data_IF_655213064796
#
_entry.id   IF_655213064796
#
_cell.length_a   1.000
_cell.length_b   1.000
_cell.length_c   1.000
_cell.angle_alpha   90.00
_cell.angle_beta   90.00
_cell.angle_gamma   90.00
#
_symmetry.space_group_name_H-M   'P 1'
#
loop_
_entity.id
_entity.type
_entity.pdbx_description
1 polymer ?
#
# COMPACT_ATOMS: atom_id res chain seq x y z
N UNK A 1 -8.34 6.67 -55.03
CA UNK A 1 -9.33 6.79 -54.51
C UNK A 1 -9.37 7.75 -53.03
N UNK A 2 -9.52 8.62 -52.27
CA UNK A 2 -10.82 10.04 -52.79
C UNK A 2 -10.75 11.12 -52.56
N UNK A 3 -10.66 11.67 -53.58
CA UNK A 3 -10.89 12.93 -53.39
C UNK A 3 -12.22 14.03 -54.18
N UNK A 4 -13.06 13.71 -53.91
CA UNK A 4 -14.82 14.47 -54.45
C UNK A 4 -15.57 14.54 -54.10
N UNK A 5 -15.37 15.23 -52.50
CA UNK A 5 -16.46 15.90 -51.85
C UNK A 5 -15.63 17.20 -51.11
N UNK A 6 -16.24 18.42 -51.68
CA UNK A 6 -15.60 19.67 -51.24
C UNK A 6 -15.71 20.25 -49.19
N UNK A 7 -14.65 20.67 -49.12
CA UNK A 7 -14.65 21.02 -47.64
C UNK A 7 -15.54 20.98 -46.85
N UNK A 8 -16.45 22.14 -47.29
CA UNK A 8 -17.35 22.29 -46.92
C UNK A 8 -18.82 21.60 -46.48
N UNK A 9 -18.84 20.29 -47.32
CA UNK A 9 -19.59 19.28 -47.33
C UNK A 9 -18.96 18.38 -46.16
N UNK A 10 -17.67 18.31 -45.90
CA UNK A 10 -17.28 17.57 -45.08
C UNK A 10 -17.28 18.16 -43.68
N UNK A 11 -17.07 19.38 -43.71
CA UNK A 11 -17.10 19.90 -42.46
C UNK A 11 -18.74 19.95 -41.93
N UNK A 12 -19.52 20.39 -42.83
CA UNK A 12 -20.94 20.43 -42.31
C UNK A 12 -21.46 18.96 -41.85
N UNK A 13 -20.68 18.04 -42.21
CA UNK A 13 -21.40 16.71 -42.42
C UNK A 13 -20.66 16.21 -40.52
N UNK A 14 -19.83 16.50 -39.82
CA UNK A 14 -19.15 16.58 -39.29
C UNK A 14 -19.56 17.49 -37.81
N UNK A 15 -20.00 18.80 -38.59
CA UNK A 15 -20.23 19.96 -37.47
C UNK A 15 -19.55 20.75 -37.02
N UNK A 16 -18.19 20.48 -38.00
CA UNK A 16 -17.09 21.23 -37.32
C UNK A 16 -17.04 22.66 -37.97
N UNK A 17 -16.74 23.94 -37.30
CA UNK A 17 -16.41 25.51 -37.53
C UNK A 17 -15.29 25.10 -38.65
N UNK A 18 -15.25 26.17 -39.93
CA UNK A 18 -14.45 26.44 -40.85
C UNK A 18 -13.34 26.59 -40.30
N UNK A 19 -13.24 27.77 -39.61
CA UNK A 19 -12.05 28.46 -38.26
C UNK A 19 -11.48 27.32 -37.70
N UNK A 20 -12.55 26.36 -37.13
CA UNK A 20 -12.10 25.24 -36.33
C UNK A 20 -10.78 24.18 -36.91
N UNK A 21 -11.48 23.90 -37.99
CA UNK A 21 -10.35 23.24 -39.40
C UNK A 21 -9.12 24.03 -39.34
N UNK A 22 -8.95 25.46 -39.75
CA UNK A 22 -7.82 26.10 -40.06
C UNK A 22 -7.20 26.27 -39.28
N UNK A 23 -7.92 26.13 -38.00
CA UNK A 23 -6.79 25.88 -36.66
C UNK A 23 -6.29 25.68 -36.07
N UNK A 24 -7.06 24.16 -36.65
CA UNK A 24 -5.88 22.16 -36.06
C UNK A 24 -5.01 22.41 -37.26
N UNK A 25 -5.45 22.66 -38.53
CA UNK A 25 -4.37 22.80 -39.83
C UNK A 25 -3.37 23.34 -39.27
N UNK A 26 -3.42 24.88 -38.76
CA UNK A 26 -2.02 25.64 -38.56
C UNK A 26 -1.51 24.95 -37.25
N UNK A 27 -2.04 24.65 -36.76
CA UNK A 27 -1.23 23.74 -35.25
C UNK A 27 -0.57 22.00 -35.59
N UNK A 28 -0.95 21.53 -36.96
CA UNK A 28 -0.73 20.61 -37.22
C UNK A 28 0.99 20.81 -38.12
N UNK A 29 0.72 21.77 -38.99
CA UNK A 29 1.74 21.98 -39.57
C UNK A 29 3.16 23.02 -38.89
N UNK A 30 2.59 23.17 -37.28
CA UNK A 30 3.81 23.73 -36.62
C UNK A 30 5.12 22.72 -36.06
N UNK A 31 6.07 22.95 -36.37
CA UNK A 31 7.04 22.45 -36.22
C UNK A 31 7.45 21.89 -34.20
N UNK A 32 7.67 20.43 -34.06
CA UNK A 32 7.37 20.77 -32.37
C UNK A 32 9.00 20.95 -32.13
N UNK A 33 8.52 22.52 -31.45
CA UNK A 33 9.61 23.13 -30.70
C UNK A 33 10.43 22.07 -29.83
N UNK A 34 9.92 21.02 -29.45
CA UNK A 34 10.50 20.43 -28.22
C UNK A 34 11.18 19.03 -29.36
N UNK A 35 10.72 19.08 -30.44
CA UNK A 35 11.99 17.56 -30.97
C UNK A 35 13.35 17.34 -30.71
N UNK A 36 14.03 18.48 -30.77
CA UNK A 36 15.27 17.91 -29.96
C UNK A 36 15.57 17.60 -28.64
N UNK A 37 14.56 17.82 -28.01
CA UNK A 37 14.69 17.16 -26.66
C UNK A 37 14.34 15.95 -26.55
N UNK A 38 13.61 15.98 -27.68
CA UNK A 38 12.71 14.53 -27.34
C UNK A 38 13.67 13.63 -28.17
N UNK A 39 14.44 13.78 -29.43
CA UNK A 39 15.49 13.08 -29.66
C UNK A 39 16.38 12.62 -28.69
N UNK A 40 16.89 14.18 -28.10
CA UNK A 40 17.85 13.32 -26.51
C UNK A 40 17.31 12.90 -25.74
N UNK A 41 16.26 12.69 -25.21
CA UNK A 41 15.64 12.04 -24.30
C UNK A 41 15.72 10.58 -24.56
N UNK A 42 15.25 10.71 -25.75
CA UNK A 42 14.72 8.66 -26.59
C UNK A 42 16.69 8.63 -26.23
N UNK A 43 17.85 9.06 -26.62
CA UNK A 43 19.26 8.66 -26.75
C UNK A 43 19.67 8.28 -25.46
N UNK A 44 19.22 9.45 -24.31
CA UNK A 44 19.90 9.09 -23.09
C UNK A 44 18.89 7.91 -22.33
N UNK A 45 17.72 7.95 -22.98
CA UNK A 45 16.87 6.33 -22.67
C UNK A 45 17.38 4.98 -22.73
N UNK A 46 18.02 5.04 -24.04
CA UNK A 46 18.48 3.88 -24.71
C UNK A 46 20.05 3.31 -24.53
N UNK A 47 21.11 4.46 -24.62
CA UNK A 47 21.87 4.42 -23.67
C UNK A 47 22.34 3.87 -22.37
N UNK A 48 21.21 4.05 -21.81
CA UNK A 48 21.00 3.34 -20.53
C UNK A 48 20.07 2.43 -20.23
N UNK A 49 19.15 1.11 -20.95
CA UNK A 49 18.86 0.33 -21.09
C UNK A 49 17.49 0.60 -20.44
N UNK A 50 17.12 1.87 -20.92
CA UNK A 50 15.61 2.09 -19.89
C UNK A 50 15.64 1.77 -18.55
N UNK A 51 16.79 2.16 -17.72
CA UNK A 51 16.82 2.12 -16.32
C UNK A 51 16.54 3.36 -15.96
N UNK A 52 17.32 4.28 -16.69
CA UNK A 52 17.16 5.79 -15.65
C UNK A 52 15.33 6.60 -16.32
N UNK A 53 14.77 7.35 -14.74
CA UNK A 53 13.55 7.36 -14.84
C UNK A 53 14.04 8.93 -15.63
N UNK A 54 12.49 10.19 -15.25
CA UNK A 54 12.55 11.46 -15.70
C UNK A 54 13.34 12.22 -14.99
N UNK A 55 14.25 12.44 -13.52
CA UNK A 55 15.06 12.89 -12.41
C UNK A 55 16.26 12.32 -13.22
N UNK A 56 16.30 11.29 -13.51
CA UNK A 56 18.14 10.93 -13.58
C UNK A 56 18.29 11.17 -15.02
N UNK A 57 16.96 11.41 -16.22
CA UNK A 57 17.33 11.88 -17.62
C UNK A 57 17.13 13.33 -17.51
N UNK A 58 16.86 13.87 -16.79
CA UNK A 58 17.10 15.35 -16.18
C UNK A 58 18.47 15.65 -16.22
N UNK A 59 19.13 14.99 -14.94
CA UNK A 59 20.08 15.52 -14.66
C UNK A 59 21.32 14.97 -15.66
N UNK A 60 20.97 14.30 -16.16
CA UNK A 60 21.77 13.76 -18.01
C UNK A 60 22.03 14.71 -19.10
N UNK A 61 20.42 15.41 -19.39
CA UNK A 61 20.07 16.31 -20.29
C UNK A 61 21.01 17.51 -20.29
N UNK A 62 21.18 18.26 -18.36
CA UNK A 62 21.86 19.66 -17.72
C UNK A 62 23.37 18.80 -17.92
N UNK A 63 24.01 18.28 -18.42
CA UNK A 63 25.55 17.40 -18.58
C UNK A 63 25.56 18.16 -20.26
N UNK A 64 24.50 17.39 -20.97
CA UNK A 64 24.99 17.85 -22.01
C UNK A 64 24.36 19.30 -22.39
N UNK A 65 24.14 20.06 -21.26
CA UNK A 65 23.73 21.63 -21.90
C UNK A 65 22.50 21.82 -22.10
N UNK A 66 21.28 21.53 -21.71
CA UNK A 66 20.17 21.40 -22.40
C UNK A 66 19.76 21.62 -20.89
N UNK A 67 18.63 23.30 -20.53
CA UNK A 67 18.17 23.38 -19.14
C UNK A 67 17.11 23.72 -19.25
N UNK A 68 16.14 22.36 -19.03
CA UNK A 68 15.07 21.87 -19.12
C UNK A 68 14.78 21.58 -17.58
N UNK A 69 13.22 22.03 -17.29
CA UNK A 69 12.93 21.33 -16.07
C UNK A 69 12.04 19.94 -16.10
N UNK A 70 12.55 19.44 -14.79
CA UNK A 70 11.98 18.35 -14.70
C UNK A 70 10.77 17.93 -15.14
N UNK A 71 9.65 18.53 -14.65
CA UNK A 71 8.33 18.66 -14.98
C UNK A 71 8.01 18.08 -16.65
N UNK A 72 9.06 19.04 -17.15
CA UNK A 72 8.31 19.19 -19.10
C UNK A 72 9.79 17.96 -19.35
N UNK A 73 10.56 17.37 -18.91
CA UNK A 73 11.19 16.18 -19.27
C UNK A 73 9.99 15.09 -18.79
N UNK A 74 9.07 14.91 -17.40
CA UNK A 74 8.55 14.04 -16.98
C UNK A 74 7.52 13.97 -18.21
N UNK A 75 6.76 15.26 -18.75
CA UNK A 75 5.85 15.32 -19.64
C UNK A 75 5.81 14.63 -21.10
N UNK A 76 7.14 14.97 -21.65
CA UNK A 76 7.69 14.32 -22.70
C UNK A 76 7.87 12.95 -22.91
N UNK A 77 8.59 12.70 -21.36
CA UNK A 77 9.11 11.06 -21.58
C UNK A 77 7.74 9.93 -21.48
N UNK A 78 6.26 11.26 -20.79
CA UNK A 78 4.95 10.66 -21.19
C UNK A 78 4.38 10.30 -22.55
N UNK A 79 4.67 11.56 -22.87
CA UNK A 79 4.02 11.27 -24.78
C UNK A 79 5.27 10.28 -25.46
N UNK A 80 6.14 10.08 -24.83
CA UNK A 80 6.92 9.15 -26.03
C UNK A 80 6.70 7.28 -25.33
N UNK A 81 5.76 7.45 -24.41
CA UNK A 81 5.63 6.25 -23.90
C UNK A 81 6.80 5.50 -23.04
N UNK A 82 7.88 6.51 -22.53
CA UNK A 82 9.12 6.20 -21.94
C UNK A 82 9.30 5.78 -20.55
N UNK A 83 9.10 4.79 -20.01
CA UNK A 83 8.77 4.31 -18.08
C UNK A 83 10.09 4.00 -17.65
N UNK A 84 10.60 4.34 -16.80
CA UNK A 84 11.80 3.58 -15.90
C UNK A 84 11.61 2.42 -15.56
N UNK A 85 12.64 1.05 -15.70
CA UNK A 85 12.30 -0.29 -15.39
C UNK A 85 12.46 -0.17 -13.33
N UNK A 86 11.35 0.38 -12.83
CA UNK A 86 11.69 -0.34 -11.70
C UNK A 86 11.65 -1.77 -11.44
N UNK A 87 12.86 -2.05 -10.39
CA UNK A 87 12.60 -3.19 -9.41
C UNK A 87 11.77 -3.27 -8.03
N UNK A 88 10.98 -3.86 -8.33
CA UNK A 88 10.34 -3.85 -7.10
C UNK A 88 10.99 -4.78 -6.08
N UNK A 89 11.40 -3.86 -5.17
CA UNK A 89 12.17 -4.06 -3.80
C UNK A 89 11.20 -5.48 -3.00
N UNK A 90 11.63 -6.35 -2.93
CA UNK A 90 11.42 -7.56 -1.92
C UNK A 90 11.03 -6.98 -0.22
N UNK A 91 9.81 -7.31 -0.12
CA UNK A 91 9.48 -6.73 1.54
C UNK A 91 10.49 -7.88 2.28
N UNK A 92 11.75 -7.43 3.13
CA UNK A 92 12.03 -8.41 4.63
C UNK A 92 11.06 -9.23 4.99
N UNK A 93 11.69 -10.66 5.26
CA UNK A 93 11.22 -11.24 6.12
C UNK A 93 12.19 -12.27 7.00
N UNK A 94 12.55 -11.81 7.68
CA UNK A 94 12.67 -11.87 9.31
C UNK A 94 12.89 -13.28 9.83
N UNK A 95 11.36 -13.53 9.04
CA UNK A 95 10.95 -14.90 9.97
C UNK A 95 11.18 -16.26 9.33
N UNK A 96 12.18 -16.68 9.93
CA UNK A 96 12.58 -18.23 9.21
C UNK A 96 11.92 -19.92 9.51
N UNK A 97 10.55 -19.50 9.86
CA UNK A 97 9.69 -20.58 10.25
C UNK A 97 9.71 -20.60 12.27
N UNK A 98 9.20 -21.79 12.28
CA UNK A 98 9.14 -22.65 13.99
C UNK A 98 10.24 -22.87 14.42
N UNK A 99 11.27 -21.84 14.30
CA UNK A 99 12.63 -22.81 14.71
C UNK A 99 12.98 -22.20 16.48
N UNK A 100 13.01 -23.15 17.56
CA UNK A 100 13.11 -23.26 19.02
C UNK A 100 12.05 -23.70 19.45
N UNK A 101 12.09 -23.91 20.98
CA UNK A 101 10.70 -24.63 21.63
C UNK A 101 10.46 -23.10 21.86
N UNK A 102 9.14 -22.71 21.78
CA UNK A 102 7.78 -22.16 22.26
C UNK A 102 7.87 -21.95 23.78
N UNK A 103 7.93 -20.73 24.65
CA UNK A 103 7.86 -20.62 26.32
C UNK A 103 6.34 -21.10 26.34
N UNK A 104 5.67 -21.37 27.22
CA UNK A 104 4.44 -22.04 27.69
C UNK A 104 3.62 -20.43 28.05
N UNK A 105 3.91 -20.12 28.55
CA UNK A 105 3.89 -18.10 28.68
C UNK A 105 4.28 -17.37 28.54
N UNK A 106 4.26 -17.11 27.24
CA UNK A 106 4.60 -15.45 26.68
C UNK A 106 4.05 -14.44 26.68
N UNK A 107 4.65 -13.47 27.38
CA UNK A 107 4.18 -12.03 28.22
C UNK A 107 5.09 -11.00 27.76
N UNK A 108 3.92 -10.02 27.77
CA UNK A 108 4.84 -8.63 27.93
C UNK A 108 5.88 -7.71 29.07
N UNK A 109 6.26 -6.92 28.99
CA UNK A 109 7.44 -6.71 30.02
C UNK A 109 6.14 -5.63 31.09
N UNK A 110 4.72 -5.38 30.95
CA UNK A 110 4.42 -4.98 31.59
C UNK A 110 4.43 -5.22 32.95
N UNK A 111 4.24 -3.99 34.32
CA UNK A 111 4.49 -3.78 35.37
C UNK A 111 3.82 -4.95 36.24
N UNK A 112 2.53 -5.48 35.84
CA UNK A 112 1.55 -6.64 36.24
C UNK A 112 2.51 -7.69 36.01
N UNK A 113 3.14 -8.06 34.74
CA UNK A 113 3.98 -9.00 34.87
C UNK A 113 4.75 -9.46 35.15
N UNK A 114 5.22 -8.37 36.20
CA UNK A 114 6.81 -8.63 36.83
C UNK A 114 6.80 -8.25 38.08
N UNK A 115 5.27 -8.06 38.74
CA UNK A 115 5.18 -8.48 40.08
C UNK A 115 5.44 -10.00 40.78
N UNK A 116 6.09 -9.71 42.14
CA UNK A 116 6.23 -11.07 42.42
C UNK A 116 4.83 -12.16 42.85
N UNK A 117 3.69 -11.88 43.00
CA UNK A 117 2.39 -12.30 43.08
C UNK A 117 2.40 -13.25 41.16
N UNK A 118 2.24 -12.53 40.57
CA UNK A 118 2.26 -12.95 39.41
C UNK A 118 3.35 -14.25 38.95
N UNK A 119 4.30 -14.10 39.20
CA UNK A 119 5.66 -15.17 39.26
C UNK A 119 5.33 -16.37 39.99
N UNK A 120 4.92 -16.29 41.46
CA UNK A 120 4.39 -17.16 42.35
C UNK A 120 3.14 -17.78 41.75
N UNK A 121 2.12 -17.38 41.34
CA UNK A 121 1.01 -17.95 40.73
C UNK A 121 1.22 -18.83 39.46
N UNK A 122 2.33 -18.15 38.55
CA UNK A 122 2.22 -19.31 37.26
C UNK A 122 3.12 -20.32 37.61
N UNK A 123 4.26 -20.28 38.88
CA UNK A 123 5.26 -21.21 39.77
C UNK A 123 3.87 -21.98 40.46
N UNK A 124 2.74 -22.11 40.97
CA UNK A 124 1.96 -23.02 41.62
C UNK A 124 1.13 -23.75 40.10
N UNK A 125 1.10 -22.91 38.92
CA UNK A 125 0.59 -23.61 38.08
C UNK A 125 1.57 -24.77 36.92
N UNK A 126 2.60 -24.60 37.63
CA UNK A 126 3.61 -25.38 36.80
C UNK A 126 4.09 -24.75 35.61
N UNK A 127 4.02 -23.28 35.37
CA UNK A 127 4.35 -22.56 34.06
C UNK A 127 5.45 -21.65 34.37
N UNK A 128 6.30 -21.65 33.50
CA UNK A 128 7.50 -20.84 33.47
C UNK A 128 7.45 -19.45 33.22
N UNK A 129 7.42 -18.57 33.57
CA UNK A 129 7.18 -17.09 33.19
C UNK A 129 8.18 -16.32 32.13
N UNK A 130 7.62 -16.54 30.56
CA UNK A 130 8.85 -15.83 29.79
C UNK A 130 8.41 -14.66 29.01
N UNK A 131 8.84 -13.46 29.20
CA UNK A 131 8.72 -12.34 28.69
C UNK A 131 9.71 -11.74 27.42
N UNK A 132 8.93 -11.07 26.68
CA UNK A 132 9.62 -10.77 24.97
C UNK A 132 10.56 -9.28 25.78
N UNK A 133 11.32 -9.85 24.48
CA UNK A 133 11.66 -8.29 24.53
C UNK A 133 11.11 -7.03 24.31
N UNK A 134 11.53 -5.74 25.22
CA UNK A 134 11.46 -4.70 24.99
C UNK A 134 11.13 -3.92 23.71
N UNK A 135 10.14 -3.94 23.11
CA UNK A 135 9.99 -3.21 21.22
C UNK A 135 9.91 -4.34 20.94
N UNK A 136 9.08 -5.76 21.01
CA UNK A 136 8.71 -6.48 20.55
C UNK A 136 7.73 -6.79 20.11
N UNK A 137 6.91 -5.74 19.29
CA UNK A 137 5.45 -5.79 18.99
C UNK A 137 4.64 -7.18 18.29
N UNK A 138 5.41 -8.10 17.76
CA UNK A 138 4.95 -9.50 16.91
C UNK A 138 4.49 -10.44 18.11
N UNK A 139 4.88 -10.93 18.81
CA UNK A 139 4.66 -11.59 19.76
C UNK A 139 3.25 -11.21 20.70
N UNK A 140 3.36 -10.29 20.76
CA UNK A 140 1.59 -9.53 21.45
C UNK A 140 0.76 -9.34 20.26
N UNK A 141 0.91 -8.72 18.84
CA UNK A 141 0.44 -8.53 17.92
C UNK A 141 -1.01 -9.17 17.91
N UNK A 142 -1.17 -10.90 18.27
CA UNK A 142 -2.24 -11.61 17.77
C UNK A 142 -3.26 -11.29 19.18
N UNK A 143 -2.54 -11.28 20.54
CA UNK A 143 -3.36 -10.98 21.19
C UNK A 143 -3.85 -9.64 21.04
N UNK A 144 -2.93 -8.53 20.50
CA UNK A 144 -3.88 -7.46 20.40
C UNK A 144 -4.52 -7.38 19.25
N UNK A 145 -4.72 -8.06 18.48
CA UNK A 145 -5.76 -8.03 17.34
C UNK A 145 -6.89 -8.51 17.92
N UNK A 146 -6.76 -9.76 18.80
CA UNK A 146 -8.10 -10.22 19.55
C UNK A 146 -8.88 -9.23 19.97
N UNK A 147 -8.17 -8.78 21.13
CA UNK A 147 -8.99 -7.60 22.42
C UNK A 147 -9.23 -6.44 21.14
N UNK A 148 -8.61 -6.04 19.88
CA UNK A 148 -9.68 -4.89 18.96
C UNK A 148 -10.36 -5.11 18.56
N UNK A 149 -10.80 -6.74 18.18
CA UNK A 149 -11.96 -7.09 17.43
C UNK A 149 -13.35 -6.94 18.86
N UNK A 150 -12.83 -7.47 19.83
CA UNK A 150 -13.73 -8.07 20.79
C UNK A 150 -14.11 -6.79 21.55
N UNK A 151 -13.43 -5.53 21.76
CA UNK A 151 -13.43 -4.24 22.13
C UNK A 151 -14.40 -3.69 20.65
N UNK A 152 -14.37 -4.18 19.63
CA UNK A 152 -14.77 -3.04 18.54
C UNK A 152 -16.35 -3.86 18.45
N UNK A 153 -16.74 -4.98 18.85
CA UNK A 153 -17.92 -5.40 18.79
C UNK A 153 -18.56 -5.60 19.95
N UNK A 154 -18.39 -5.85 21.02
CA UNK A 154 -19.17 -5.99 22.35
C UNK A 154 -19.09 -4.57 23.04
N UNK A 155 -17.51 -3.83 23.03
CA UNK A 155 -17.96 -2.47 24.07
C UNK A 155 -17.89 -1.02 23.20
N UNK A 156 -17.24 -0.98 22.31
CA UNK A 156 -17.41 -0.14 21.86
C UNK A 156 -19.16 0.83 20.68
N UNK A 157 -19.62 1.46 21.52
CA UNK A 157 -21.12 1.74 21.21
C UNK A 157 -22.33 0.99 21.80
N UNK A 158 -21.77 0.05 22.72
CA UNK A 158 -22.59 -0.34 24.04
C UNK A 158 -22.25 -0.32 25.03
N UNK A 159 -20.94 0.56 25.50
CA UNK A 159 -20.83 1.02 27.13
C UNK A 159 -21.61 1.53 27.56
N UNK A 160 -22.77 2.05 27.45
CA UNK A 160 -24.00 2.23 28.31
C UNK A 160 -25.51 0.85 28.51
N UNK A 161 -25.11 -0.08 28.08
CA UNK A 161 -26.01 -1.47 28.09
C UNK A 161 -25.38 -2.26 29.36
N UNK A 162 -24.33 -1.96 29.60
CA UNK A 162 -23.27 -2.74 31.04
C UNK A 162 -23.99 -1.74 31.78
N UNK A 163 -24.65 -2.15 32.88
CA UNK A 163 -24.92 -1.85 34.42
C UNK A 163 -24.80 -1.76 35.15
N UNK A 164 -23.35 -3.71 35.22
CA UNK A 164 -22.44 -3.47 36.24
C UNK A 164 -21.47 -4.60 35.67
N UNK A 165 -20.23 -4.59 36.20
CA UNK A 165 -19.44 -5.29 35.67
C UNK A 165 -19.14 -6.95 35.69
N UNK A 166 -20.22 -7.61 36.39
CA UNK A 166 -20.49 -9.25 36.74
C UNK A 166 -21.19 -9.11 35.26
N UNK A 167 -22.35 -8.67 34.45
CA UNK A 167 -22.90 -8.38 33.45
C UNK A 167 -21.69 -8.77 32.53
N UNK A 168 -20.85 -7.37 32.13
CA UNK A 168 -19.82 -6.95 31.11
C UNK A 168 -18.71 -8.52 31.21
N UNK A 169 -19.00 -9.14 32.10
CA UNK A 169 -17.66 -10.04 32.26
C UNK A 169 -18.35 -11.42 32.04
N UNK A 170 -19.89 -11.68 31.75
CA UNK A 170 -20.53 -12.65 31.23
C UNK A 170 -20.72 -12.38 30.18
N UNK A 171 -20.85 -11.51 29.42
CA UNK A 171 -20.52 -10.53 28.20
C UNK A 171 -19.50 -10.90 27.45
N UNK A 172 -18.35 -11.07 28.12
CA UNK A 172 -16.64 -11.42 27.88
C UNK A 172 -16.75 -13.02 27.51
N UNK A 173 -17.36 -13.46 28.21
CA UNK A 173 -17.14 -15.19 28.74
C UNK A 173 -18.22 -15.50 27.31
N UNK A 174 -19.10 -15.00 27.25
CA UNK A 174 -20.13 -15.41 26.34
C UNK A 174 -19.57 -14.94 25.02
N UNK A 175 -18.69 -14.15 24.79
CA UNK A 175 -18.02 -13.90 23.75
C UNK A 175 -16.95 -14.46 23.26
N UNK A 176 -15.79 -14.93 23.56
CA UNK A 176 -14.81 -16.00 24.06
C UNK A 176 -15.66 -17.14 23.50
N UNK A 177 -16.18 -17.73 23.91
CA UNK A 177 -17.01 -19.04 23.66
C UNK A 177 -17.56 -18.78 22.00
N UNK A 178 -18.39 -17.79 21.74
CA UNK A 178 -18.68 -17.25 20.51
C UNK A 178 -17.40 -17.61 19.49
N UNK A 179 -16.19 -16.46 19.97
CA UNK A 179 -15.24 -16.56 18.90
C UNK A 179 -14.38 -17.51 18.47
N UNK A 180 -14.13 -18.55 19.82
CA UNK A 180 -13.85 -19.58 19.69
C UNK A 180 -14.32 -20.62 18.76
N UNK A 181 -15.67 -20.85 19.27
CA UNK A 181 -16.67 -22.09 18.42
C UNK A 181 -17.50 -21.68 17.43
N UNK A 182 -18.31 -20.85 17.05
CA UNK A 182 -18.89 -19.68 15.90
C UNK A 182 -18.43 -18.79 15.13
N UNK A 183 -16.95 -17.90 15.58
CA UNK A 183 -17.27 -17.02 14.64
C UNK A 183 -15.82 -17.67 13.34
N UNK A 184 -16.82 -17.19 11.96
CA UNK A 184 -16.54 -17.46 11.02
C UNK A 184 -15.17 -16.91 10.36
N UNK A 185 -14.08 -17.87 10.08
CA UNK A 185 -12.99 -16.91 9.77
C UNK A 185 -12.40 -17.07 8.09
N UNK A 186 -12.56 -15.84 7.02
CA UNK A 186 -12.01 -16.44 5.75
C UNK A 186 -11.08 -16.91 5.79
N UNK A 187 -10.00 -16.88 6.35
CA UNK A 187 -8.93 -16.85 6.24
C UNK A 187 -8.41 -18.67 6.74
N UNK A 188 -9.17 -19.29 7.58
CA UNK A 188 -9.81 -20.64 8.18
C UNK A 188 -10.78 -21.36 7.10
N UNK A 189 -10.89 -21.25 5.69
CA UNK A 189 -11.83 -21.22 4.76
C UNK A 189 -13.19 -21.11 5.61
N UNK A 190 -13.52 -20.30 6.29
CA UNK A 190 -14.95 -20.42 7.15
C UNK A 190 -15.20 -21.45 8.59
N UNK A 191 -14.17 -21.57 8.90
CA UNK A 191 -14.01 -22.44 10.13
C UNK A 191 -13.81 -21.54 11.25
N UNK A 192 -13.75 -21.83 12.33
CA UNK A 192 -13.86 -21.19 13.61
C UNK A 192 -12.22 -21.16 13.66
N UNK A 193 -11.76 -20.55 15.03
CA UNK A 193 -10.32 -20.44 15.26
C UNK A 193 -10.40 -22.19 16.59
N UNK A 194 -11.03 -22.27 16.41
CA UNK A 194 -10.82 -23.75 17.28
C UNK A 194 -12.31 -24.66 16.27
#
# INVERSE_FOLDING_TARGET
MVTEFPLDILLNIIKLARSTYYYHLKKLNQVDKNQSIKVEIQAIYDEHRGNYGYRRITFELRNRGFVVNQKKVQRLMKLLGLSSQIRRKRKHSSYQGEVGKKADNLSDQGWQYQHQYYHQFLEDKGTQPSMSRKGNRPDNGMMGSFFGILKSEIFYGYEKTFHSLEQLEQAIVDYIDYYNNKHIKAKLKGLSPV
#
